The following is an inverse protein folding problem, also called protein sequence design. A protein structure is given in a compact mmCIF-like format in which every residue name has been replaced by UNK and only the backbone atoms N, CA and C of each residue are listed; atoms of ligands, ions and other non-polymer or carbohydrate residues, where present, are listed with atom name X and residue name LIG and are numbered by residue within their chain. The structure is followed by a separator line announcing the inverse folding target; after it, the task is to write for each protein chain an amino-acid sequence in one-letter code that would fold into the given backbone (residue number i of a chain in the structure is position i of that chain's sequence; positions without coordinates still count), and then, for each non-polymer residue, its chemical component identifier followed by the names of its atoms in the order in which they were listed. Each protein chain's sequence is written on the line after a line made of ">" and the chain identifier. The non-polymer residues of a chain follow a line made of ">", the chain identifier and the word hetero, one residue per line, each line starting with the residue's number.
data_IF_147925103864
#
_entry.id   IF_147925103864
#
_cell.length_a   1.000
_cell.length_b   1.000
_cell.length_c   1.000
_cell.angle_alpha   90.00
_cell.angle_beta   90.00
_cell.angle_gamma   90.00
#
_symmetry.space_group_name_H-M   'P 1'
#
loop_
_entity.id
_entity.type
_entity.pdbx_description
1 polymer ?
#
# COMPACT_ATOMS: atom_id res chain seq x y z
N UNK A 1 -15.10 -28.99 5.10
CA UNK A 1 -13.92 -27.73 4.62
C UNK A 1 -12.56 -28.78 4.80
N UNK A 2 -11.67 -28.82 3.55
CA UNK A 2 -10.07 -29.35 3.73
C UNK A 2 -9.74 -28.06 4.10
N UNK A 3 -9.15 -28.32 5.00
CA UNK A 3 -8.35 -27.24 5.98
C UNK A 3 -7.37 -26.38 4.75
N UNK A 4 -7.62 -25.35 4.41
CA UNK A 4 -6.86 -23.88 3.66
C UNK A 4 -5.74 -23.64 4.20
N UNK A 5 -4.37 -24.30 4.35
CA UNK A 5 -3.19 -23.94 5.08
C UNK A 5 -2.27 -24.21 4.00
N UNK A 6 -1.85 -22.58 3.83
CA UNK A 6 -0.97 -22.23 2.88
C UNK A 6 0.32 -22.23 3.41
N UNK A 7 1.57 -22.93 2.67
CA UNK A 7 2.82 -22.44 3.62
C UNK A 7 3.28 -20.98 3.03
N UNK A 8 3.05 -20.02 3.53
CA UNK A 8 3.65 -18.06 3.18
C UNK A 8 5.02 -18.14 3.33
N UNK A 9 5.74 -19.14 3.91
CA UNK A 9 7.04 -19.43 3.73
C UNK A 9 8.20 -19.40 2.65
N UNK A 10 7.31 -20.73 1.65
CA UNK A 10 7.68 -21.11 0.98
C UNK A 10 7.49 -20.09 -0.27
N UNK A 11 6.69 -18.80 -0.66
CA UNK A 11 6.09 -18.08 -1.23
C UNK A 11 7.67 -17.03 -2.07
N UNK A 12 7.84 -16.85 -3.21
CA UNK A 12 9.16 -16.84 -3.97
C UNK A 12 9.57 -15.09 -2.89
N UNK A 13 10.23 -14.52 -3.16
CA UNK A 13 10.66 -12.98 -3.34
C UNK A 13 10.01 -12.30 -3.78
N UNK A 14 9.45 -11.18 -3.11
CA UNK A 14 8.66 -10.19 -3.95
C UNK A 14 9.97 -8.82 -4.32
N UNK A 15 11.04 -9.39 -4.41
CA UNK A 15 12.43 -8.75 -4.49
C UNK A 15 12.17 -8.35 -6.13
N UNK A 16 12.00 -9.20 -7.05
CA UNK A 16 12.55 -8.83 -8.28
C UNK A 16 11.16 -8.09 -8.93
N UNK A 17 10.20 -8.27 -8.15
CA UNK A 17 9.05 -7.29 -8.77
C UNK A 17 9.30 -5.78 -8.14
N UNK A 18 10.17 -5.69 -7.17
CA UNK A 18 10.18 -4.21 -6.25
C UNK A 18 11.12 -3.76 -7.43
N UNK A 19 12.10 -4.60 -7.73
CA UNK A 19 13.61 -3.60 -8.49
C UNK A 19 13.06 -3.40 -10.07
N UNK A 20 12.31 -4.13 -10.63
CA UNK A 20 11.21 -4.12 -11.69
C UNK A 20 10.49 -2.85 -11.61
N UNK A 21 10.25 -2.61 -10.29
CA UNK A 21 9.15 -0.51 -10.39
C UNK A 21 10.04 0.04 -10.44
N UNK A 22 10.74 -0.20 -9.45
CA UNK A 22 11.84 0.82 -9.52
C UNK A 22 12.44 1.17 -10.36
N UNK A 23 13.01 0.22 -11.03
CA UNK A 23 13.60 0.70 -12.61
C UNK A 23 13.03 1.75 -13.26
N UNK A 24 11.46 1.31 -13.36
CA UNK A 24 10.36 1.90 -13.65
C UNK A 24 10.10 3.60 -13.23
N UNK A 25 10.98 3.94 -11.78
CA UNK A 25 10.47 4.94 -11.54
C UNK A 25 9.55 4.78 -10.12
N UNK A 26 8.74 3.65 -9.93
CA UNK A 26 7.72 3.47 -9.02
C UNK A 26 8.56 2.74 -7.70
N UNK A 27 8.04 3.42 -6.45
CA UNK A 27 8.36 2.57 -5.46
C UNK A 27 7.08 2.62 -4.58
N UNK A 28 7.34 1.22 -3.80
CA UNK A 28 6.59 1.09 -2.71
C UNK A 28 6.94 0.94 -1.37
N UNK A 29 6.02 2.10 -0.65
CA UNK A 29 7.03 2.38 0.33
C UNK A 29 5.31 2.59 1.62
N UNK A 30 5.21 2.30 2.28
CA UNK A 30 4.18 3.08 4.17
C UNK A 30 3.84 3.86 3.78
N UNK A 31 2.81 4.40 4.15
CA UNK A 31 2.17 5.57 4.11
C UNK A 31 3.25 5.98 5.74
N UNK A 32 3.08 7.79 5.68
CA UNK A 32 3.77 8.12 6.96
C UNK A 32 2.37 9.09 7.41
N UNK A 33 2.42 9.19 8.96
CA UNK A 33 1.31 9.86 9.48
C UNK A 33 1.26 10.98 8.98
N UNK A 34 2.69 11.71 8.65
CA UNK A 34 2.29 13.30 8.00
C UNK A 34 1.40 13.29 6.66
N UNK A 35 1.38 12.49 5.86
CA UNK A 35 1.08 12.65 4.50
C UNK A 35 -0.75 12.56 4.90
N UNK A 36 -1.37 11.87 6.48
CA UNK A 36 -2.37 11.44 6.15
C UNK A 36 -3.71 11.92 5.31
N UNK A 37 -3.84 12.76 5.76
CA UNK A 37 -4.72 13.79 4.87
C UNK A 37 -4.40 14.22 3.48
N UNK A 38 -3.68 14.14 2.74
CA UNK A 38 -2.94 13.66 1.13
C UNK A 38 -3.71 12.94 0.96
N UNK A 39 -3.26 11.79 1.41
CA UNK A 39 -3.15 10.08 0.72
C UNK A 39 -4.88 9.93 0.51
N UNK A 40 -5.84 10.21 2.22
CA UNK A 40 -7.31 10.38 2.45
C UNK A 40 -7.96 10.91 1.54
N UNK A 41 -7.42 12.11 1.06
CA UNK A 41 -7.84 12.96 0.05
C UNK A 41 -8.13 12.55 -1.57
N UNK A 42 -6.92 11.79 -1.80
CA UNK A 42 -6.49 11.24 -3.12
C UNK A 42 -6.95 9.61 -3.37
N UNK A 43 -7.16 9.21 -2.01
CA UNK A 43 -8.03 7.81 -2.26
C UNK A 43 -10.00 7.97 -2.70
N UNK A 44 -10.31 9.19 -1.76
CA UNK A 44 -11.57 9.51 -2.02
C UNK A 44 -11.83 9.91 -3.55
N UNK A 45 -10.75 10.69 -4.26
CA UNK A 45 -10.86 10.84 -5.17
C UNK A 45 -10.93 10.21 -6.78
N UNK A 46 -9.91 9.49 -5.86
CA UNK A 46 -9.46 8.41 -7.25
C UNK A 46 -10.08 6.47 -6.89
N UNK A 47 -10.96 6.42 -6.22
CA UNK A 47 -11.88 5.24 -5.65
C UNK A 47 -12.91 5.31 -5.19
N UNK A 48 -12.82 5.69 -3.76
CA UNK A 48 -14.63 6.17 -3.20
C UNK A 48 -14.30 6.37 -1.69
N UNK A 49 -15.49 7.26 -0.96
CA UNK A 49 -15.61 7.73 0.53
C UNK A 49 -15.46 6.37 1.03
N UNK A 50 -15.93 5.38 0.74
CA UNK A 50 -15.66 3.79 1.34
C UNK A 50 -14.37 3.71 1.50
N UNK A 51 -13.58 3.76 0.19
CA UNK A 51 -11.99 3.46 0.52
C UNK A 51 -11.18 4.05 1.50
N UNK A 52 -11.74 5.42 1.12
CA UNK A 52 -10.65 6.72 1.97
C UNK A 52 -11.21 6.16 3.46
N UNK A 53 -12.78 6.07 4.01
CA UNK A 53 -12.64 5.62 5.42
C UNK A 53 -12.09 4.08 5.90
N UNK A 54 -11.70 3.16 4.76
CA UNK A 54 -11.17 1.72 5.24
C UNK A 54 -9.22 2.33 5.54
N UNK A 55 -8.90 3.60 4.32
CA UNK A 55 -7.91 3.86 4.55
C UNK A 55 -7.05 4.31 5.78
N UNK A 56 -8.16 4.97 6.57
CA UNK A 56 -8.17 5.97 7.46
C UNK A 56 -7.83 5.18 8.96
N UNK A 57 -8.53 3.83 8.78
CA UNK A 57 -8.13 2.29 10.01
C UNK A 57 -7.18 2.58 9.78
N UNK A 58 -5.87 2.35 8.30
CA UNK A 58 -4.93 1.90 8.48
C UNK A 58 -4.05 3.23 9.13
N UNK A 59 -3.98 3.97 9.09
CA UNK A 59 -3.44 5.14 10.07
C UNK A 59 -3.43 4.97 10.97
N UNK A 60 -4.21 4.70 11.79
CA UNK A 60 -4.34 4.46 13.55
C UNK A 60 -3.70 3.17 13.59
N UNK A 61 -2.77 2.29 12.52
CA UNK A 61 -1.87 1.54 13.16
C UNK A 61 -0.25 1.64 13.49
N UNK A 62 0.23 1.03 14.16
CA UNK A 62 1.60 1.45 14.15
C UNK A 62 2.61 -0.14 14.08
N UNK A 63 3.20 -0.40 13.60
CA UNK A 63 3.30 0.66 12.28
C UNK A 63 1.86 0.67 11.29
N UNK A 64 2.07 1.58 10.32
CA UNK A 64 1.06 1.96 9.82
C UNK A 64 1.06 1.21 8.90
N UNK A 65 -0.34 0.34 8.18
CA UNK A 65 -0.60 -0.87 7.63
C UNK A 65 -1.00 -0.53 6.16
N UNK A 66 -0.89 0.83 5.49
CA UNK A 66 -1.02 1.09 4.37
C UNK A 66 0.14 1.46 3.47
N UNK A 67 0.21 0.74 2.26
CA UNK A 67 1.00 1.25 1.24
C UNK A 67 0.83 1.87 0.10
N UNK A 68 2.26 2.07 -0.67
CA UNK A 68 1.53 3.57 -1.47
C UNK A 68 2.43 3.42 -2.46
N UNK A 69 2.18 3.19 -3.95
CA UNK A 69 2.75 3.30 -5.50
C UNK A 69 2.89 4.56 -5.49
N UNK A 70 4.19 4.87 -5.82
CA UNK A 70 4.94 6.10 -5.56
C UNK A 70 5.41 6.82 -6.76
N UNK A 71 5.45 7.69 -7.74
CA UNK A 71 6.49 7.66 -9.04
C UNK A 71 6.27 9.56 -9.17
N UNK A 72 7.72 10.08 -9.33
CA UNK A 72 7.36 11.65 -9.07
C UNK A 72 7.37 12.15 -8.08
N UNK A 73 7.02 11.66 -6.87
CA UNK A 73 6.38 12.39 -5.58
C UNK A 73 4.72 12.00 -5.61
N UNK A 74 4.40 11.46 -6.86
CA UNK A 74 2.99 11.30 -7.17
C UNK A 74 2.49 9.81 -6.56
N UNK A 75 1.27 9.76 -5.89
CA UNK A 75 0.09 8.66 -5.71
C UNK A 75 0.14 8.07 -7.20
N UNK A 76 0.55 7.19 -7.29
CA UNK A 76 -0.02 6.38 -8.56
C UNK A 76 -1.63 5.62 -7.88
#
# INVERSE_FOLDING_TARGET
>A
MPDMLVRLYDLPSSSPLLEKLEEQGITIQRAMAPDKVRVLSWIGEHSSISAQGEADVCFARHPISLFLAVKERQIL
#
